data_IF_427152789777
#
_entry.id   IF_427152789777
#
_cell.length_a   1.000
_cell.length_b   1.000
_cell.length_c   1.000
_cell.angle_alpha   90.00
_cell.angle_beta   90.00
_cell.angle_gamma   90.00
#
_symmetry.space_group_name_H-M   'P 1'
#
loop_
_entity.id
_entity.type
_entity.pdbx_description
1 polymer ?
#
# COMPACT_ATOMS: atom_id res chain seq x y z
N UNK A 1 10.37 2.92 14.24
CA UNK A 1 9.03 3.06 13.20
C UNK A 1 8.13 1.98 13.65
N UNK A 2 6.75 2.18 13.80
CA UNK A 2 5.81 1.39 13.59
C UNK A 2 5.42 0.72 12.55
N UNK A 3 4.99 -0.35 12.60
CA UNK A 3 4.76 -1.23 11.38
C UNK A 3 3.28 -1.86 11.34
N UNK A 4 2.75 -2.18 10.46
CA UNK A 4 1.50 -2.42 10.22
C UNK A 4 0.27 -3.96 11.50
N UNK A 5 1.65 -4.56 11.93
CA UNK A 5 1.19 -5.61 12.51
C UNK A 5 0.96 -5.37 13.98
N UNK A 6 1.57 -3.72 14.55
CA UNK A 6 1.12 -3.09 15.88
C UNK A 6 -0.10 -2.40 15.93
N UNK A 7 -1.03 -2.19 14.83
CA UNK A 7 -2.66 -2.22 14.91
C UNK A 7 -3.31 -3.51 15.95
N UNK A 8 -2.50 -5.03 15.82
CA UNK A 8 -2.96 -6.09 16.58
C UNK A 8 -3.35 -5.51 18.19
N UNK A 9 -4.87 -5.88 18.42
CA UNK A 9 -4.81 -5.54 19.88
C UNK A 9 -5.46 -4.36 19.77
N UNK A 10 -5.10 -3.01 19.22
CA UNK A 10 -5.99 -1.59 19.10
C UNK A 10 -7.28 -1.58 18.22
N UNK A 11 -7.88 -0.89 19.15
CA UNK A 11 -9.40 -0.41 18.50
C UNK A 11 -9.42 0.97 17.68
N UNK A 12 -9.49 0.60 16.58
CA UNK A 12 -9.35 2.32 15.56
C UNK A 12 -11.10 2.79 16.23
N UNK A 13 -10.70 4.20 15.73
CA UNK A 13 -12.25 5.14 16.17
C UNK A 13 -13.07 5.60 14.60
N UNK A 14 -11.51 5.85 14.13
CA UNK A 14 -11.63 6.46 12.87
C UNK A 14 -10.52 6.12 11.92
N UNK A 15 -10.42 5.82 10.39
CA UNK A 15 -9.64 6.06 9.55
C UNK A 15 -10.20 6.93 8.24
N UNK A 16 -9.32 7.72 8.25
CA UNK A 16 -9.68 9.30 7.21
C UNK A 16 -8.81 8.16 5.88
N UNK A 17 -9.38 8.71 4.82
CA UNK A 17 -8.99 8.40 3.44
C UNK A 17 -8.92 9.81 2.82
N UNK A 18 -7.38 10.23 2.81
CA UNK A 18 -6.73 10.92 1.56
C UNK A 18 -6.70 10.78 0.45
N UNK A 19 -6.92 9.72 -0.15
CA UNK A 19 -6.54 8.95 -1.64
C UNK A 19 -5.32 8.15 -1.54
N UNK A 20 -4.01 9.06 -1.39
CA UNK A 20 -2.63 8.96 -1.35
C UNK A 20 -1.90 8.58 0.31
N UNK A 21 -2.95 8.29 1.42
CA UNK A 21 -2.65 8.38 2.42
C UNK A 21 -3.91 7.71 3.43
N UNK A 22 -3.49 6.80 4.07
CA UNK A 22 -4.66 6.31 5.26
C UNK A 22 -4.27 7.29 6.52
N UNK A 23 -5.24 7.77 7.55
CA UNK A 23 -4.43 7.99 9.09
C UNK A 23 -5.65 6.90 9.84
N UNK A 24 -4.97 6.17 10.21
CA UNK A 24 -6.03 5.48 11.80
C UNK A 24 -5.88 5.80 13.10
N UNK A 25 -6.98 6.22 13.96
CA UNK A 25 -6.76 7.06 14.81
C UNK A 25 -7.55 6.10 15.77
N UNK A 26 -6.71 5.75 16.72
CA UNK A 26 -7.04 4.64 18.06
C UNK A 26 -7.75 5.48 18.82
N UNK A 27 -8.14 4.69 19.86
CA UNK A 27 -9.73 5.04 21.33
C UNK A 27 -8.30 6.15 22.21
N UNK A 28 -6.91 5.53 22.17
CA UNK A 28 -6.52 6.17 23.06
C UNK A 28 -5.61 7.58 22.65
N UNK A 29 -6.14 8.22 21.37
CA UNK A 29 -5.93 9.24 20.61
C UNK A 29 -4.57 8.98 19.95
N UNK A 30 -4.14 7.93 20.10
CA UNK A 30 -3.10 7.63 19.24
C UNK A 30 -2.88 7.26 17.56
N UNK A 31 -2.26 7.47 17.05
CA UNK A 31 -2.70 8.17 15.29
C UNK A 31 -1.50 7.64 14.71
N UNK A 32 -1.81 7.00 13.85
CA UNK A 32 -1.09 6.02 12.63
C UNK A 32 -1.16 6.28 11.33
N UNK A 33 -0.06 6.88 10.10
CA UNK A 33 -0.17 6.90 8.83
C UNK A 33 0.11 5.99 8.12
N UNK A 34 -0.19 5.45 7.18
CA UNK A 34 0.00 4.91 5.74
C UNK A 34 0.15 5.60 4.71
N UNK A 35 1.61 5.87 4.29
CA UNK A 35 1.54 7.10 3.05
C UNK A 35 3.17 6.34 2.64
N UNK A 36 3.48 7.06 1.31
CA UNK A 36 4.52 7.16 0.47
C UNK A 36 4.52 8.02 0.07
N UNK A 37 5.75 9.04 0.59
CA UNK A 37 7.26 10.21 0.07
C UNK A 37 7.43 10.13 -1.38
N UNK A 38 6.08 10.62 -2.59
CA UNK A 38 6.26 10.58 -4.01
C UNK A 38 7.78 11.37 -3.97
N UNK A 39 8.60 11.00 -4.74
CA UNK A 39 10.01 11.64 -5.88
C UNK A 39 9.34 11.52 -7.26
N UNK A 40 10.96 11.98 -7.66
CA UNK A 40 10.44 12.61 -9.08
C UNK A 40 10.31 10.99 -10.17
N UNK A 41 11.00 9.99 -9.47
CA UNK A 41 10.83 9.04 -10.56
C UNK A 41 10.39 7.46 -9.58
N UNK A 42 9.13 7.97 -9.01
CA UNK A 42 8.95 6.77 -8.58
C UNK A 42 7.46 7.27 -8.05
N UNK A 43 6.29 5.84 -8.11
CA UNK A 43 4.90 6.53 -7.92
C UNK A 43 4.68 5.41 -7.10
N UNK A 44 3.89 5.47 -5.83
CA UNK A 44 2.84 4.54 -5.10
C UNK A 44 2.03 4.89 -4.38
N UNK A 45 0.93 4.53 -4.99
CA UNK A 45 -0.41 5.01 -4.66
C UNK A 45 -1.48 3.65 -4.14
N UNK A 46 -2.14 4.08 -3.28
CA UNK A 46 -3.36 3.30 -3.23
C UNK A 46 -4.25 2.25 -4.34
N UNK A 47 -4.19 1.47 -4.83
CA UNK A 47 -4.76 0.78 -6.37
C UNK A 47 -6.15 0.32 -5.79
N UNK A 48 -6.21 -0.38 -4.87
CA UNK A 48 -7.04 -1.13 -4.10
C UNK A 48 -7.66 -1.44 -3.02
N UNK A 49 -8.64 -0.86 -2.29
CA UNK A 49 -9.45 -1.13 -1.17
C UNK A 49 -10.56 -1.76 -0.60
N UNK A 50 -10.36 -3.33 -0.87
CA UNK A 50 -11.49 -4.44 -1.04
C UNK A 50 -11.76 -4.66 0.50
N UNK A 51 -13.19 -4.71 1.14
CA UNK A 51 -13.99 -3.83 2.17
C UNK A 51 -14.25 -2.70 2.40
N UNK A 52 -15.15 -3.42 3.80
CA UNK A 52 -15.34 -1.91 4.28
C UNK A 52 -14.94 -1.75 4.93
N UNK A 53 -13.87 -0.07 5.21
CA UNK A 53 -13.19 0.15 6.25
C UNK A 53 -14.13 0.47 7.60
N UNK A 54 -15.73 0.71 7.57
CA UNK A 54 -15.67 0.47 8.91
C UNK A 54 -15.95 -0.60 9.45
N UNK A 55 -15.85 -1.90 9.17
CA UNK A 55 -15.20 -2.72 9.88
C UNK A 55 -14.58 -3.02 10.70
N UNK A 56 -13.44 -2.09 10.63
CA UNK A 56 -12.20 -2.09 11.13
C UNK A 56 -12.53 -1.51 12.32
N UNK A 57 -13.29 -0.59 12.66
CA UNK A 57 -13.62 0.32 13.52
C UNK A 57 -14.28 -0.03 14.66
N UNK A 58 -14.07 0.18 16.02
CA UNK A 58 -14.95 0.30 17.00
C UNK A 58 -14.94 -1.54 17.74
N UNK A 59 -13.95 -2.03 17.18
CA UNK A 59 -13.40 -3.52 17.32
C UNK A 59 -12.20 -3.63 17.39
N UNK A 60 -11.48 -4.44 18.56
CA UNK A 60 -10.02 -4.95 18.30
C UNK A 60 -9.55 -5.43 17.43
N UNK A 61 -8.32 -4.69 16.64
CA UNK A 61 -7.98 -5.42 15.17
C UNK A 61 -7.11 -6.95 15.52
N UNK A 62 -7.77 -7.87 15.05
CA UNK A 62 -7.39 -9.14 15.57
C UNK A 62 -6.36 -9.70 14.00
N UNK A 63 -6.25 -9.15 12.82
CA UNK A 63 -5.08 -9.02 12.04
C UNK A 63 -4.65 -7.97 11.54
N UNK A 64 -3.66 -7.70 10.74
CA UNK A 64 -2.48 -6.86 10.71
C UNK A 64 -1.70 -7.31 10.02
N UNK A 65 -1.20 -7.76 8.55
CA UNK A 65 -0.05 -7.69 7.92
C UNK A 65 0.23 -7.41 6.82
N UNK A 66 1.31 -7.25 6.45
CA UNK A 66 2.08 -6.95 5.31
C UNK A 66 2.16 -8.46 4.31
N UNK A 67 1.97 -7.91 2.95
CA UNK A 67 2.30 -9.27 1.99
C UNK A 67 2.75 -8.48 0.95
N UNK A 68 3.77 -8.91 0.23
CA UNK A 68 4.00 -8.81 -0.79
C UNK A 68 3.86 -9.89 -1.89
N UNK A 69 3.41 -9.51 -3.49
CA UNK A 69 3.05 -10.54 -4.31
C UNK A 69 3.14 -10.15 -5.29
N UNK A 70 4.63 -11.24 -6.03
CA UNK A 70 5.37 -11.46 -6.75
C UNK A 70 4.46 -12.12 -8.19
N UNK A 71 3.31 -12.63 -7.80
CA UNK A 71 2.29 -13.03 -8.70
C UNK A 71 1.80 -12.13 -9.66
N UNK A 72 1.13 -11.06 -9.21
CA UNK A 72 1.01 -9.64 -9.42
C UNK A 72 1.95 -8.99 -10.33
N UNK A 73 3.19 -9.09 -9.93
CA UNK A 73 4.09 -8.37 -10.71
C UNK A 73 4.54 -9.32 -11.86
N UNK A 74 4.40 -10.59 -12.14
CA UNK A 74 4.62 -11.27 -12.66
C UNK A 74 3.67 -11.27 -14.03
N UNK A 75 2.30 -11.43 -13.61
CA UNK A 75 0.90 -10.92 -14.20
C UNK A 75 0.89 -9.86 -14.86
N UNK A 76 1.48 -8.55 -14.35
CA UNK A 76 1.39 -7.53 -14.95
C UNK A 76 2.75 -7.42 -15.93
N UNK A 77 4.19 -7.57 -15.80
CA UNK A 77 4.93 -7.77 -16.74
C UNK A 77 4.71 -8.42 -18.08
N UNK A 78 4.17 -9.90 -18.01
CA UNK A 78 3.52 -10.38 -19.32
C UNK A 78 2.71 -9.70 -19.82
N UNK A 79 2.33 -8.41 -19.59
CA UNK A 79 1.68 -7.81 -20.76
C UNK A 79 2.40 -7.45 -21.67
N UNK A 80 3.69 -6.52 -21.08
CA UNK A 80 4.48 -6.06 -22.13
C UNK A 80 5.55 -7.14 -23.06
N UNK A 81 5.59 -6.57 -24.28
CA UNK A 81 6.28 -7.60 -25.60
C UNK A 81 7.03 -6.68 -26.07
N UNK A 82 8.54 -6.45 -26.68
CA UNK A 82 9.26 -6.54 -27.44
C UNK A 82 9.04 -5.92 -28.76
N UNK A 83 9.57 -4.84 -28.63
CA UNK A 83 8.81 -3.95 -30.11
C UNK A 83 10.13 -3.45 -30.89
N UNK A 84 10.15 -4.25 -32.12
CA UNK A 84 11.24 -4.37 -33.41
C UNK A 84 12.14 -2.52 -33.11
N UNK A 85 13.54 -2.87 -32.63
CA UNK A 85 14.06 -1.48 -32.95
C UNK A 85 13.50 -0.55 -31.68
N UNK A 86 13.11 -0.79 -30.73
CA UNK A 86 12.57 -0.43 -29.18
C UNK A 86 13.51 -1.22 -28.38
N UNK A 87 14.02 -0.38 -27.24
CA UNK A 87 14.99 -0.89 -25.83
C UNK A 87 13.78 -1.18 -24.62
N UNK A 88 13.03 -0.84 -25.08
CA UNK A 88 11.87 -0.94 -23.75
C UNK A 88 10.45 -1.49 -24.24
N UNK A 89 10.01 -2.84 -23.45
CA UNK A 89 8.99 -3.22 -23.68
C UNK A 89 7.37 -2.49 -23.98
N UNK A 90 6.52 -2.63 -24.34
CA UNK A 90 5.11 -1.97 -24.42
C UNK A 90 3.98 -3.04 -24.37
N UNK A 91 3.28 -2.26 -23.62
CA UNK A 91 1.52 -3.26 -23.95
C UNK A 91 0.75 -3.21 -24.97
N UNK A 92 -0.14 -3.41 -25.07
CA UNK A 92 -1.22 -3.64 -26.18
C UNK A 92 -1.59 -2.22 -26.34
N UNK A 93 -1.46 -1.11 -25.45
CA UNK A 93 -1.73 -0.04 -25.14
C UNK A 93 -1.03 0.97 -25.63
N UNK A 94 1.09 0.95 -25.54
CA UNK A 94 1.47 1.60 -26.09
C UNK A 94 2.09 2.03 -24.52
N UNK A 95 1.96 1.68 -23.57
CA UNK A 95 2.60 1.80 -22.28
C UNK A 95 3.71 1.34 -22.18
N UNK A 96 4.74 1.79 -21.83
CA UNK A 96 6.11 1.34 -21.37
C UNK A 96 6.01 0.57 -20.03
N UNK A 97 6.52 -0.72 -19.93
CA UNK A 97 7.37 -1.27 -19.08
C UNK A 97 7.94 -0.95 -18.01
N UNK A 98 7.47 -0.59 -16.49
CA UNK A 98 8.60 -0.18 -15.79
C UNK A 98 9.73 -0.94 -15.61
N UNK A 99 10.48 -0.35 -14.98
CA UNK A 99 11.97 -0.99 -14.47
C UNK A 99 11.71 -1.71 -13.50
N UNK A 100 11.34 -1.33 -12.31
CA UNK A 100 10.46 -1.75 -11.57
C UNK A 100 9.00 -1.50 -10.62
N UNK A 101 8.67 -2.38 -10.46
CA UNK A 101 7.02 -2.45 -9.98
C UNK A 101 7.12 -3.51 -9.09
N UNK A 102 5.99 -2.73 -7.94
CA UNK A 102 5.84 -3.97 -6.84
C UNK A 102 3.87 -3.56 -6.15
N UNK A 103 3.85 -4.49 -5.96
CA UNK A 103 2.42 -4.89 -5.03
C UNK A 103 2.77 -5.16 -3.84
N UNK A 104 1.86 -4.50 -2.91
CA UNK A 104 2.08 -4.71 -1.41
C UNK A 104 0.78 -4.71 -0.93
N UNK A 105 0.43 -5.38 -0.31
CA UNK A 105 -1.14 -6.06 0.08
C UNK A 105 -1.39 -6.00 1.87
N UNK A 106 -1.82 -5.38 2.69
CA UNK A 106 -1.87 -4.68 3.75
C UNK A 106 -3.43 -5.78 3.97
N UNK A 107 -3.70 -6.68 4.92
CA UNK A 107 -4.73 -7.60 5.45
C UNK A 107 -4.90 -7.17 7.01
N UNK A 108 -6.44 -6.54 6.75
CA UNK A 108 -6.94 -6.19 8.29
C UNK A 108 -8.20 -6.79 8.52
N UNK A 109 -8.25 -7.11 9.78
CA UNK A 109 -9.35 -7.94 10.00
C UNK A 109 -9.78 -7.73 11.48
N UNK A 110 -11.34 -7.60 11.73
CA UNK A 110 -11.69 -7.32 12.87
C UNK A 110 -12.74 -8.61 13.17
N UNK A 111 -13.40 -8.74 14.45
CA UNK A 111 -14.68 -9.96 14.57
C UNK A 111 -15.99 -9.33 13.01
N UNK A 112 -15.92 -8.42 13.22
CA UNK A 112 -16.85 -7.58 11.61
C UNK A 112 -16.71 -7.91 10.42
N UNK A 113 -15.48 -8.01 10.26
CA UNK A 113 -14.79 -8.17 8.49
C UNK A 113 -13.51 -8.15 8.41
N UNK A 114 -13.19 -8.22 7.02
CA UNK A 114 -11.56 -7.85 6.85
C UNK A 114 -12.18 -6.93 5.58
N UNK A 115 -10.36 -6.35 5.91
CA UNK A 115 -10.15 -5.23 4.50
C UNK A 115 -8.86 -5.98 4.03
N UNK A 116 -8.71 -5.77 2.69
CA UNK A 116 -7.60 -5.74 1.93
C UNK A 116 -7.30 -4.68 1.68
N UNK A 117 -6.26 -4.24 1.64
CA UNK A 117 -5.59 -2.44 1.25
C UNK A 117 -4.43 -2.78 -0.04
N UNK A 118 -4.70 -2.13 -1.56
CA UNK A 118 -3.52 -2.75 -2.11
C UNK A 118 -3.28 -1.45 -2.56
N UNK A 119 -1.20 -1.33 -2.50
CA UNK A 119 -0.77 -0.57 -2.90
C UNK A 119 0.32 -1.39 -4.39
N UNK A 120 0.54 -0.07 -5.30
CA UNK A 120 1.24 0.06 -6.47
C UNK A 120 2.31 0.37 -6.45
N UNK A 121 3.17 0.18 -6.32
CA UNK A 121 4.72 0.94 -6.50
C UNK A 121 5.27 0.88 -7.69
N UNK A 122 5.92 1.80 -8.37
CA UNK A 122 6.32 1.78 -9.83
C UNK A 122 7.63 2.67 -9.36
N UNK A 123 8.98 2.29 -9.99
CA UNK A 123 10.21 3.00 -10.17
C UNK A 123 10.92 3.20 -11.16
N UNK A 124 11.88 3.29 -11.39
CA UNK A 124 13.10 3.32 -12.60
C UNK A 124 14.07 2.31 -11.87
N UNK A 125 14.19 1.84 -11.08
CA UNK A 125 15.02 0.77 -9.95
C UNK A 125 15.69 1.47 -9.37
N UNK A 126 15.85 2.53 -9.06
CA UNK A 126 16.68 3.00 -8.13
C UNK A 126 16.10 3.74 -6.79
N UNK A 127 14.73 4.01 -6.62
CA UNK A 127 13.53 4.52 -5.70
C UNK A 127 13.20 3.45 -4.96
N UNK A 128 12.51 3.41 -3.72
CA UNK A 128 11.78 2.94 -2.80
C UNK A 128 10.40 2.26 -3.49
N UNK A 129 9.73 1.19 -3.40
CA UNK A 129 8.49 1.05 -3.83
C UNK A 129 7.72 0.91 -2.68
N UNK A 130 8.33 1.02 -1.39
CA UNK A 130 7.78 0.53 -0.44
C UNK A 130 7.08 1.44 0.36
N UNK A 131 5.81 0.96 1.31
CA UNK A 131 4.56 1.83 1.70
C UNK A 131 5.16 2.29 3.12
N UNK A 132 5.30 3.92 3.72
CA UNK A 132 5.52 3.76 5.22
C UNK A 132 4.58 3.78 6.17
N UNK A 133 4.90 3.23 7.07
CA UNK A 133 3.63 3.28 8.19
C UNK A 133 4.34 3.80 9.68
N UNK A 134 3.44 5.08 10.04
CA UNK A 134 4.41 5.36 11.22
C UNK A 134 3.44 5.82 12.22
N UNK A 135 4.05 5.92 13.40
CA UNK A 135 3.13 6.75 14.58
C UNK A 135 3.43 8.47 14.81
N UNK A 136 2.05 9.11 14.05
CA UNK A 136 2.19 10.18 14.30
C UNK A 136 2.83 10.72 15.56
N UNK A 137 3.87 11.97 15.76
CA UNK A 137 4.36 12.60 16.53
C UNK A 137 5.28 12.29 16.97
N UNK A 138 5.28 10.59 17.01
CA UNK A 138 6.57 10.06 17.48
C UNK A 138 8.18 9.32 16.48
N UNK A 139 6.94 9.13 15.64
CA UNK A 139 8.05 8.53 14.56
C UNK A 139 8.50 9.57 13.35
N UNK A 140 9.40 10.09 12.64
CA UNK A 140 10.20 10.69 11.59
C UNK A 140 8.84 10.46 10.62
N UNK A 141 8.56 11.53 9.83
CA UNK A 141 8.27 11.85 8.66
C UNK A 141 9.14 12.40 7.72
N UNK A 142 9.52 11.23 6.22
CA UNK A 142 10.41 11.66 5.86
C UNK A 142 10.19 11.85 4.13
#
# INVERSE_FOLDING_TARGET
>A
MAEIKDLVGKTLTEIKDNGNELIFIVDDGTQYKMYHAQDCCESVSIEDINGELDDLIGTPILLAEEVSNDDFVNAFTSKFKEVEGSYSKKDDEGNYEPESCTWTFYKLATIKGYVDIRWFGESNGYYSESVDFIQVGVDREW
#
